data_IF_312261192957
#
_entry.id   IF_312261192957
#
_cell.length_a   1.000
_cell.length_b   1.000
_cell.length_c   1.000
_cell.angle_alpha   90.00
_cell.angle_beta   90.00
_cell.angle_gamma   90.00
#
_symmetry.space_group_name_H-M   'P 1'
#
loop_
_entity.id
_entity.type
_entity.pdbx_description
1 polymer ?
#
# COMPACT_ATOMS: atom_id res chain seq x y z
N UNK A 1 33.57 -7.17 -37.38
CA UNK A 1 32.76 -8.24 -36.83
C UNK A 1 31.77 -7.31 -36.95
N UNK A 2 30.42 -7.97 -37.24
CA UNK A 2 29.34 -7.82 -36.92
C UNK A 2 28.48 -7.70 -35.53
N UNK A 3 28.69 -7.59 -34.25
CA UNK A 3 27.90 -8.12 -32.85
C UNK A 3 26.46 -7.94 -33.52
N UNK A 4 25.35 -9.16 -33.60
CA UNK A 4 24.30 -8.91 -33.58
C UNK A 4 24.29 -7.73 -32.39
N UNK A 5 23.09 -6.97 -32.91
CA UNK A 5 22.63 -6.11 -32.25
C UNK A 5 21.83 -6.53 -30.93
N UNK A 6 22.20 -6.82 -29.89
CA UNK A 6 21.55 -7.58 -28.61
C UNK A 6 20.30 -6.50 -27.55
N UNK A 7 19.35 -6.72 -27.76
CA UNK A 7 18.45 -6.09 -27.06
C UNK A 7 18.71 -6.24 -25.73
N UNK A 8 18.57 -4.96 -24.61
CA UNK A 8 18.81 -5.25 -23.07
C UNK A 8 17.02 -5.46 -23.14
N UNK A 9 16.70 -6.71 -21.70
CA UNK A 9 15.58 -6.71 -21.19
C UNK A 9 15.71 -5.69 -19.73
N UNK A 10 14.70 -5.24 -19.57
CA UNK A 10 14.50 -4.78 -18.12
C UNK A 10 13.43 -5.63 -17.43
N UNK A 11 13.51 -5.79 -16.48
CA UNK A 11 12.27 -7.04 -15.24
C UNK A 11 11.73 -5.54 -14.13
N UNK A 12 10.46 -5.37 -14.42
CA UNK A 12 10.02 -4.99 -12.68
C UNK A 12 8.80 -5.52 -12.80
N UNK A 13 8.35 -5.34 -11.32
CA UNK A 13 6.54 -5.75 -11.38
C UNK A 13 5.88 -5.36 -11.84
N UNK A 14 5.00 -6.12 -12.31
CA UNK A 14 3.73 -5.43 -13.38
C UNK A 14 2.82 -4.07 -12.87
N UNK A 15 2.54 -4.73 -10.83
CA UNK A 15 1.63 -3.41 -10.36
C UNK A 15 2.06 -3.99 -8.58
N UNK A 16 1.90 -3.25 -8.01
CA UNK A 16 2.55 -3.06 -6.17
C UNK A 16 1.46 -2.05 -5.31
N UNK A 17 0.91 -2.73 -4.71
CA UNK A 17 -0.07 -2.15 -3.46
C UNK A 17 1.15 -1.59 -2.42
N UNK A 18 0.71 -0.15 -2.06
CA UNK A 18 1.74 0.27 -0.74
C UNK A 18 1.00 0.89 0.21
N UNK A 19 1.10 1.26 1.42
CA UNK A 19 0.01 2.13 2.03
C UNK A 19 0.64 3.07 2.35
N UNK A 20 -0.10 4.35 2.18
CA UNK A 20 -0.11 6.03 2.78
C UNK A 20 0.54 5.90 3.37
N UNK A 21 1.92 6.89 3.47
CA UNK A 21 2.93 7.55 4.50
C UNK A 21 3.97 6.11 4.72
N UNK A 22 3.76 5.19 3.99
CA UNK A 22 4.92 4.28 4.13
C UNK A 22 6.17 4.35 2.84
N UNK A 23 7.30 3.94 3.04
CA UNK A 23 8.31 3.98 1.98
C UNK A 23 7.99 2.37 0.76
N UNK A 24 8.30 2.69 -0.35
CA UNK A 24 8.12 1.67 -1.59
C UNK A 24 9.54 1.48 -1.94
N UNK A 25 10.08 0.22 -2.35
CA UNK A 25 11.52 0.29 -3.15
C UNK A 25 10.46 -0.11 -4.30
N UNK A 26 10.64 -0.31 -5.89
CA UNK A 26 10.51 -0.40 -6.74
C UNK A 26 11.40 -1.25 -7.84
N UNK A 27 11.61 -2.07 -7.73
CA UNK A 27 12.44 -3.17 -8.05
C UNK A 27 12.14 -2.56 -9.08
N UNK A 28 13.51 -2.60 -10.23
CA UNK A 28 14.00 -2.71 -11.29
C UNK A 28 15.67 -3.32 -11.75
N UNK A 29 15.49 -4.22 -12.12
CA UNK A 29 16.46 -5.05 -12.60
C UNK A 29 16.51 -5.30 -14.55
N UNK A 30 18.33 -5.79 -14.85
CA UNK A 30 18.22 -5.53 -16.34
C UNK A 30 18.91 -6.59 -16.91
N UNK A 31 18.75 -6.91 -18.00
CA UNK A 31 19.81 -7.71 -18.31
C UNK A 31 20.05 -7.51 -19.84
N UNK A 32 21.59 -7.73 -19.82
CA UNK A 32 22.22 -7.49 -20.87
C UNK A 32 23.35 -8.28 -21.40
N UNK A 33 23.48 -8.05 -23.09
CA UNK A 33 24.60 -9.14 -23.34
C UNK A 33 25.80 -8.45 -23.79
N UNK A 34 26.15 -7.13 -23.31
CA UNK A 34 27.45 -6.70 -23.27
C UNK A 34 27.18 -6.25 -21.80
N UNK A 35 29.14 -6.36 -21.92
CA UNK A 35 29.19 -6.15 -19.84
C UNK A 35 28.59 -4.40 -20.34
N UNK A 36 28.69 -4.25 -18.47
CA UNK A 36 27.72 -2.66 -18.41
C UNK A 36 29.01 -2.08 -18.29
N UNK A 37 28.63 -1.06 -19.06
CA UNK A 37 29.77 0.08 -19.56
C UNK A 37 29.89 1.53 -18.52
N UNK A 38 30.66 1.97 -18.73
CA UNK A 38 30.79 3.23 -18.09
C UNK A 38 29.68 4.70 -18.30
N UNK A 39 29.05 4.37 -19.31
CA UNK A 39 27.74 4.75 -19.96
C UNK A 39 26.67 4.68 -20.20
N UNK A 40 26.28 3.85 -19.11
CA UNK A 40 25.58 3.28 -18.38
C UNK A 40 24.03 4.42 -18.25
N UNK A 41 22.84 4.58 -18.47
CA UNK A 41 22.42 5.89 -17.92
C UNK A 41 21.03 4.94 -17.45
N UNK A 42 20.29 5.17 -16.20
CA UNK A 42 19.06 4.71 -16.21
C UNK A 42 18.29 5.95 -15.92
N UNK A 43 16.97 6.22 -16.07
CA UNK A 43 15.75 7.03 -16.16
C UNK A 43 15.02 6.55 -15.57
N UNK A 44 14.23 6.96 -14.51
CA UNK A 44 12.52 6.57 -14.10
C UNK A 44 11.87 7.64 -14.42
N UNK A 45 10.98 7.58 -15.14
CA UNK A 45 9.71 8.58 -15.10
C UNK A 45 8.45 7.90 -15.10
N UNK A 46 7.68 9.39 -14.31
CA UNK A 46 6.31 8.69 -13.72
C UNK A 46 5.22 9.37 -14.45
N UNK A 47 4.23 8.53 -14.59
CA UNK A 47 2.70 8.77 -15.45
C UNK A 47 1.76 8.99 -14.40
N UNK A 48 1.25 9.96 -14.17
CA UNK A 48 -0.09 9.72 -13.46
C UNK A 48 -1.33 9.09 -13.90
N UNK A 49 -2.51 8.46 -13.32
CA UNK A 49 -3.74 7.68 -13.79
C UNK A 49 -4.36 8.38 -14.48
N UNK A 50 -4.61 10.13 -14.39
CA UNK A 50 -5.44 10.56 -14.83
C UNK A 50 -4.64 11.24 -16.46
N UNK A 51 -3.59 10.89 -16.87
CA UNK A 51 -3.04 10.51 -17.98
C UNK A 51 -2.44 11.95 -18.62
N UNK A 52 -2.46 13.26 -17.49
CA UNK A 52 -1.83 14.23 -17.93
C UNK A 52 0.05 13.83 -17.93
N UNK A 53 0.55 15.05 -18.66
CA UNK A 53 2.25 14.76 -18.67
C UNK A 53 2.90 13.93 -18.12
N UNK A 54 3.86 13.08 -18.19
CA UNK A 54 5.20 12.20 -17.89
C UNK A 54 5.88 13.09 -17.07
N UNK A 55 5.97 12.65 -15.77
CA UNK A 55 7.22 13.47 -15.34
C UNK A 55 8.29 13.03 -14.87
N UNK A 56 9.05 13.54 -14.60
CA UNK A 56 10.83 13.24 -14.16
C UNK A 56 10.56 12.44 -12.78
N UNK A 57 11.42 11.32 -12.26
CA UNK A 57 11.66 10.77 -10.90
C UNK A 57 12.74 10.91 -10.39
N UNK A 58 13.79 9.93 -11.18
CA UNK A 58 14.86 9.66 -10.95
C UNK A 58 16.10 9.68 -12.64
N UNK A 59 17.16 10.23 -12.52
CA UNK A 59 18.29 9.85 -13.29
C UNK A 59 19.69 9.07 -12.70
N UNK A 60 20.24 8.31 -13.25
CA UNK A 60 21.48 8.06 -12.74
C UNK A 60 22.52 7.96 -14.18
N UNK A 61 23.55 8.41 -13.41
CA UNK A 61 24.67 8.43 -15.20
C UNK A 61 26.18 8.62 -14.28
N UNK A 62 26.99 7.88 -14.42
CA UNK A 62 28.21 7.75 -12.91
C UNK A 62 27.63 8.07 -11.48
N UNK A 63 26.61 8.64 -11.43
CA UNK A 63 26.44 8.92 -10.00
C UNK A 63 24.94 8.87 -9.83
N UNK A 64 23.88 8.86 -9.02
CA UNK A 64 22.67 8.95 -8.62
C UNK A 64 22.10 10.50 -8.80
N UNK A 65 21.53 11.22 -9.48
CA UNK A 65 21.81 12.67 -9.89
C UNK A 65 19.61 12.72 -9.01
N UNK A 66 19.98 13.66 -8.15
CA UNK A 66 19.14 14.45 -7.42
C UNK A 66 18.02 15.16 -8.17
N UNK A 67 16.53 15.25 -8.92
CA UNK A 67 16.38 16.29 -9.42
C UNK A 67 15.93 17.16 -8.22
N UNK A 68 16.30 18.79 -8.95
CA UNK A 68 15.48 19.90 -7.94
C UNK A 68 14.29 20.24 -7.89
N UNK A 69 13.64 20.14 -8.92
CA UNK A 69 12.33 20.08 -8.63
C UNK A 69 11.16 18.82 -8.81
N UNK A 70 10.10 19.53 -9.12
CA UNK A 70 8.66 18.01 -8.98
C UNK A 70 8.36 17.64 -7.93
N UNK A 71 7.27 16.80 -8.03
CA UNK A 71 6.85 15.89 -6.81
C UNK A 71 7.91 15.15 -6.42
N UNK A 72 8.27 14.61 -6.62
CA UNK A 72 9.16 13.49 -6.58
C UNK A 72 10.65 14.00 -5.75
N UNK A 73 10.84 15.51 -5.58
CA UNK A 73 12.32 16.05 -5.33
C UNK A 73 12.12 15.74 -3.86
N UNK A 74 13.28 15.25 -3.46
CA UNK A 74 13.70 14.96 -1.75
C UNK A 74 13.27 13.36 -1.24
N UNK A 75 12.10 13.05 -2.17
CA UNK A 75 11.45 11.75 -1.70
C UNK A 75 12.17 10.75 -1.97
N UNK A 76 13.08 10.57 -3.07
CA UNK A 76 13.44 9.43 -3.86
C UNK A 76 15.02 9.30 -3.43
N UNK A 77 15.48 8.05 -3.58
CA UNK A 77 16.38 7.89 -3.09
C UNK A 77 17.06 6.57 -4.24
N UNK A 78 18.49 6.35 -4.68
CA UNK A 78 18.73 5.31 -5.24
C UNK A 78 19.01 4.33 -4.12
N UNK A 79 18.60 3.03 -4.48
CA UNK A 79 19.11 1.64 -3.97
C UNK A 79 19.22 0.55 -4.94
N UNK A 80 19.79 0.72 -5.65
CA UNK A 80 20.28 0.09 -7.11
C UNK A 80 21.87 -0.45 -6.75
N UNK A 81 21.73 -1.60 -7.60
CA UNK A 81 23.82 -1.86 -7.58
C UNK A 81 24.02 -2.45 -8.78
N UNK A 82 24.58 -1.31 -9.52
CA UNK A 82 24.93 -1.82 -10.90
C UNK A 82 25.74 -3.00 -11.67
N UNK A 83 26.35 -3.13 -10.21
CA UNK A 83 26.75 -4.88 -10.12
C UNK A 83 26.69 -5.55 -10.69
N UNK A 84 25.58 -5.76 -9.95
CA UNK A 84 24.07 -7.10 -9.60
C UNK A 84 22.93 -6.17 -10.50
N UNK A 85 23.02 -6.02 -11.63
CA UNK A 85 22.28 -5.35 -12.90
C UNK A 85 21.04 -4.48 -12.07
N UNK A 86 21.05 -4.37 -10.48
CA UNK A 86 19.96 -3.72 -10.26
C UNK A 86 19.95 -2.02 -9.88
N UNK A 87 19.01 -1.88 -10.61
CA UNK A 87 18.44 -0.05 -10.95
C UNK A 87 17.53 0.50 -10.23
N UNK A 88 17.01 -0.37 -8.98
CA UNK A 88 16.02 0.33 -8.05
C UNK A 88 16.27 1.53 -7.54
N UNK A 89 14.54 2.14 -6.94
CA UNK A 89 14.80 3.30 -6.06
C UNK A 89 13.62 3.08 -4.91
N UNK A 90 14.11 3.87 -4.03
CA UNK A 90 13.29 3.97 -3.22
C UNK A 90 12.08 5.41 -2.97
N UNK A 91 10.93 5.63 -3.04
CA UNK A 91 10.37 6.29 -2.86
C UNK A 91 9.71 6.59 -1.43
N UNK A 92 9.72 7.40 -0.61
CA UNK A 92 9.55 8.22 0.84
C UNK A 92 8.42 8.59 0.62
N UNK A 93 7.80 8.59 2.19
CA UNK A 93 6.63 8.85 2.23
C UNK A 93 5.10 9.30 1.77
N UNK A 94 5.10 7.59 0.69
CA UNK A 94 3.65 7.62 -0.21
C UNK A 94 2.76 8.42 -0.03
N UNK A 95 2.19 9.38 -1.20
CA UNK A 95 1.01 9.83 -1.25
C UNK A 95 0.16 9.33 -1.98
N UNK A 96 -1.29 9.60 -1.55
CA UNK A 96 -2.17 8.77 -2.70
C UNK A 96 -2.21 9.36 -3.94
N UNK A 97 -1.74 10.90 -3.85
CA UNK A 97 -1.04 11.08 -5.56
C UNK A 97 0.02 10.72 -6.63
N UNK A 98 0.64 9.61 -5.57
CA UNK A 98 1.58 9.27 -6.36
C UNK A 98 1.14 7.62 -7.18
N UNK A 99 0.11 7.72 -6.99
CA UNK A 99 -0.85 6.61 -8.18
C UNK A 99 -0.48 6.82 -9.39
N UNK A 100 -0.33 5.96 -9.98
CA UNK A 100 0.33 5.88 -11.38
C UNK A 100 1.38 4.78 -11.93
N UNK A 101 1.94 5.50 -12.83
CA UNK A 101 2.83 4.38 -13.50
C UNK A 101 3.99 4.95 -13.79
N UNK A 102 5.02 3.75 -12.95
CA UNK A 102 6.81 4.43 -12.85
C UNK A 102 7.27 3.44 -14.55
N UNK A 103 8.17 4.22 -14.66
CA UNK A 103 8.83 3.67 -15.68
C UNK A 103 10.32 3.48 -15.75
N UNK A 104 10.91 2.34 -15.44
CA UNK A 104 12.71 2.25 -15.19
C UNK A 104 13.20 1.94 -16.89
N UNK A 105 13.75 3.27 -17.57
CA UNK A 105 14.93 2.56 -18.89
C UNK A 105 15.80 2.61 -18.68
N UNK A 106 16.57 1.75 -18.88
CA UNK A 106 18.29 1.66 -18.69
C UNK A 106 18.44 1.66 -20.35
N UNK A 107 19.63 2.76 -20.23
CA UNK A 107 20.75 2.30 -21.76
C UNK A 107 21.81 2.33 -21.15
N UNK A 108 22.53 1.17 -22.16
CA UNK A 108 23.94 0.52 -21.82
C UNK A 108 24.81 0.35 -23.50
N UNK A 109 25.28 1.47 -23.64
CA UNK A 109 26.27 1.65 -25.21
C UNK A 109 27.07 0.53 -25.19
N UNK A 110 27.31 -0.29 -25.98
CA UNK A 110 26.85 -0.52 -27.25
C UNK A 110 25.65 -0.76 -27.82
N UNK A 111 24.99 -1.44 -26.60
CA UNK A 111 23.54 -1.68 -26.83
C UNK A 111 22.46 -0.89 -27.85
N UNK A 112 21.87 -1.86 -28.72
CA UNK A 112 20.90 -0.79 -29.54
C UNK A 112 19.12 -0.86 -28.99
N UNK A 113 19.36 -0.11 -27.80
CA UNK A 113 17.96 0.10 -27.04
C UNK A 113 17.84 -1.37 -26.28
N UNK A 114 16.33 -0.76 -25.46
CA UNK A 114 15.96 -1.97 -24.50
C UNK A 114 14.80 -1.70 -24.55
N UNK A 115 13.93 -3.28 -23.64
CA UNK A 115 12.71 -2.39 -23.11
C UNK A 115 12.46 -1.96 -22.03
N UNK A 116 11.35 -0.92 -21.94
CA UNK A 116 10.81 -0.22 -20.89
C UNK A 116 10.25 -0.81 -19.74
N UNK A 117 11.00 -1.39 -18.77
CA UNK A 117 10.12 -1.70 -17.17
C UNK A 117 9.05 -1.09 -16.91
N UNK A 118 7.94 -0.83 -17.32
CA UNK A 118 6.85 -0.48 -16.45
C UNK A 118 6.38 -0.96 -15.19
N UNK A 119 5.78 -0.39 -13.91
CA UNK A 119 5.54 -0.62 -12.34
C UNK A 119 3.65 0.34 -12.03
N UNK A 120 2.84 -0.35 -12.43
CA UNK A 120 1.72 0.60 -11.90
C UNK A 120 1.78 0.29 -10.38
N UNK A 121 2.11 1.38 -9.66
CA UNK A 121 1.87 1.69 -8.24
C UNK A 121 0.37 2.15 -7.94
N UNK A 122 -0.07 1.51 -6.38
CA UNK A 122 -1.24 1.61 -5.67
C UNK A 122 -1.48 2.26 -4.67
N UNK A 123 -1.79 3.38 -4.17
CA UNK A 123 -1.16 3.91 -3.08
C UNK A 123 -2.49 3.84 -1.73
N UNK A 124 -2.73 2.53 -0.79
CA UNK A 124 -4.28 1.90 -0.24
C UNK A 124 -3.87 2.68 1.16
N UNK A 125 -4.75 3.05 1.56
CA UNK A 125 -5.32 3.65 2.77
C UNK A 125 -4.56 2.60 4.41
N UNK A 126 -4.13 2.97 5.03
CA UNK A 126 -3.93 1.74 6.59
C UNK A 126 -5.39 2.02 6.88
N UNK A 127 -6.14 0.99 7.24
CA UNK A 127 -7.07 0.75 8.32
C UNK A 127 -6.80 0.25 9.61
N UNK A 128 -6.55 1.00 10.17
CA UNK A 128 -6.56 0.70 11.83
C UNK A 128 -7.43 -0.47 12.27
N UNK A 129 -6.79 -1.56 11.93
CA UNK A 129 -7.32 -3.07 12.75
C UNK A 129 -8.02 -2.70 13.86
N UNK A 130 -6.94 -1.63 15.12
CA UNK A 130 -7.28 -1.16 16.43
C UNK A 130 -8.74 -0.43 16.38
N UNK A 131 -9.15 0.47 15.42
CA UNK A 131 -10.70 0.75 15.39
C UNK A 131 -11.55 0.65 15.29
N UNK A 132 -11.74 -0.90 14.09
CA UNK A 132 -12.63 -1.74 13.83
C UNK A 132 -12.91 -2.70 15.08
N UNK A 133 -11.87 -3.44 15.48
CA UNK A 133 -11.93 -4.08 17.06
C UNK A 133 -12.73 -3.31 18.07
N UNK A 134 -12.22 -2.05 18.23
CA UNK A 134 -12.93 -1.18 19.72
C UNK A 134 -14.21 -0.96 19.22
N UNK A 135 -14.91 -0.95 18.26
CA UNK A 135 -16.16 -0.37 17.72
C UNK A 135 -16.58 -1.62 17.50
N UNK A 136 -16.24 -2.76 16.86
CA UNK A 136 -16.79 -4.33 17.65
C UNK A 136 -17.33 -4.51 18.60
N UNK A 137 -16.16 -4.63 19.66
CA UNK A 137 -16.22 -5.06 21.08
C UNK A 137 -17.05 -4.00 21.78
N UNK A 138 -17.49 -2.78 21.50
CA UNK A 138 -18.05 -1.57 22.18
C UNK A 138 -19.75 -2.49 21.73
N UNK A 139 -19.85 -2.34 20.30
CA UNK A 139 -21.03 -2.68 19.94
C UNK A 139 -21.58 -4.04 20.51
N UNK A 140 -20.62 -5.16 20.87
CA UNK A 140 -21.19 -6.25 21.17
C UNK A 140 -21.10 -6.27 22.70
N UNK A 141 -20.62 -5.64 23.47
CA UNK A 141 -20.91 -5.38 24.92
C UNK A 141 -22.26 -4.70 25.29
N UNK A 142 -22.37 -3.73 24.57
CA UNK A 142 -24.03 -3.16 24.87
C UNK A 142 -24.62 -3.72 24.76
N UNK A 143 -25.04 -4.31 23.29
CA UNK A 143 -25.88 -5.37 23.10
C UNK A 143 -26.15 -6.53 23.91
N UNK A 144 -25.25 -6.88 24.35
CA UNK A 144 -24.85 -7.99 25.53
C UNK A 144 -25.89 -7.51 26.59
N UNK A 145 -25.31 -6.62 27.04
CA UNK A 145 -25.58 -5.43 28.64
C UNK A 145 -27.31 -5.51 28.55
N UNK A 146 -27.67 -5.14 26.80
CA UNK A 146 -29.27 -4.76 27.05
C UNK A 146 -29.86 -5.78 27.14
N UNK A 147 -29.06 -6.79 26.25
CA UNK A 147 -30.34 -7.89 27.07
C UNK A 147 -29.88 -8.87 28.25
N UNK A 148 -29.01 -8.76 29.03
CA UNK A 148 -29.32 -8.99 30.25
C UNK A 148 -30.00 -8.33 31.33
N UNK A 149 -29.88 -6.75 30.83
CA UNK A 149 -30.98 -5.99 31.50
C UNK A 149 -32.53 -6.44 31.33
N UNK A 150 -32.94 -6.85 29.85
CA UNK A 150 -34.18 -7.17 29.31
C UNK A 150 -34.83 -8.17 30.04
N UNK A 151 -33.59 -9.63 30.31
CA UNK A 151 -33.97 -10.72 30.98
C UNK A 151 -34.41 -10.72 32.60
N UNK A 152 -33.16 -9.36 33.49
CA UNK A 152 -33.50 -9.38 34.58
C UNK A 152 -34.80 -8.46 34.69
N UNK A 153 -35.68 -7.74 33.83
CA UNK A 153 -36.97 -6.73 34.03
C UNK A 153 -37.80 -7.69 33.97
N UNK A 154 -37.55 -8.87 32.96
CA UNK A 154 -38.85 -10.07 32.72
C UNK A 154 -38.72 -10.46 33.89
N UNK A 155 -37.74 -11.47 34.47
CA UNK A 155 -37.47 -12.07 35.74
C UNK A 155 -38.22 -11.23 36.82
N UNK A 156 -37.99 -10.08 37.61
CA UNK A 156 -38.51 -9.53 38.41
C UNK A 156 -40.03 -9.42 38.00
N UNK A 157 -40.15 -8.77 36.96
CA UNK A 157 -41.72 -8.89 36.66
C UNK A 157 -42.68 -9.76 36.78
N UNK A 158 -42.27 -10.81 36.88
CA UNK A 158 -42.53 -12.49 37.22
C UNK A 158 -42.53 -12.69 38.16
N UNK A 159 -41.89 -12.72 39.08
CA UNK A 159 -41.53 -12.90 40.33
C UNK A 159 -42.63 -12.18 41.10
N UNK A 160 -42.67 -10.46 40.62
CA UNK A 160 -43.66 -9.91 41.42
C UNK A 160 -45.37 -9.87 40.97
N UNK A 161 -45.40 -10.22 40.24
CA UNK A 161 -46.77 -11.07 39.54
C UNK A 161 -46.96 -12.68 40.32
N UNK A 162 -46.35 -13.26 40.46
CA UNK A 162 -45.98 -14.14 41.54
C UNK A 162 -46.50 -13.67 42.63
N UNK A 163 -45.63 -12.62 43.39
CA UNK A 163 -45.80 -12.64 44.79
C UNK A 163 -47.16 -11.78 44.90
N UNK A 164 -47.69 -11.45 43.92
CA UNK A 164 -48.80 -10.71 43.60
C UNK A 164 -49.93 -11.54 43.76
N UNK A 165 -50.21 -12.30 43.25
CA UNK A 165 -50.88 -14.07 43.06
C UNK A 165 -51.34 -14.76 44.51
N UNK A 166 -49.97 -14.59 45.04
CA UNK A 166 -49.99 -15.66 46.30
C UNK A 166 -50.74 -14.82 47.80
N UNK A 167 -50.84 -13.39 46.99
CA UNK A 167 -51.00 -12.34 48.31
C UNK A 167 -52.50 -12.43 48.18
N UNK A 168 -53.04 -12.44 47.16
CA UNK A 168 -54.35 -12.38 46.76
C UNK A 168 -54.98 -13.72 47.37
N UNK A 169 -54.48 -14.66 46.97
CA UNK A 169 -55.04 -16.13 47.32
C UNK A 169 -54.67 -15.91 49.03
N UNK A 170 -53.73 -15.90 49.81
CA UNK A 170 -53.90 -15.83 51.18
C UNK A 170 -55.07 -14.56 51.93
N UNK A 171 -55.28 -13.99 51.22
CA UNK A 171 -56.20 -12.62 51.80
C UNK A 171 -57.71 -13.37 51.32
N UNK A 172 -57.86 -14.18 50.72
CA UNK A 172 -58.88 -14.97 50.11
C UNK A 172 -59.11 -16.38 51.57
N UNK A 173 -58.41 -16.62 51.76
CA UNK A 173 -58.52 -17.67 52.40
C UNK A 173 -58.84 -17.47 54.01
N UNK A 174 -58.04 -16.42 54.82
CA UNK A 174 -58.65 -15.83 55.98
C UNK A 174 -59.79 -14.70 55.84
N UNK A 175 -61.13 -15.25 54.66
CA UNK A 175 -62.49 -14.65 54.95
C UNK A 175 -63.17 -15.76 54.87
#
# INVERSE_FOLDING_TARGET
>A
ALWPAAAMEVHTSKEVDAVNGTNLRLKCTFSSSSPVSQHLSVTWNFQPEDQSSHEPVFYYFKEPYKLPTGRFKERVTWDGNIERNDVSIVIWNLQPTDNGTFTCQVKNPPDVGGTIGEVRLRVVQKVHFSEIHFLAVAIGSACVLMIIVVIVVIICRHHRKKAHEKRIEVADTEL
#
